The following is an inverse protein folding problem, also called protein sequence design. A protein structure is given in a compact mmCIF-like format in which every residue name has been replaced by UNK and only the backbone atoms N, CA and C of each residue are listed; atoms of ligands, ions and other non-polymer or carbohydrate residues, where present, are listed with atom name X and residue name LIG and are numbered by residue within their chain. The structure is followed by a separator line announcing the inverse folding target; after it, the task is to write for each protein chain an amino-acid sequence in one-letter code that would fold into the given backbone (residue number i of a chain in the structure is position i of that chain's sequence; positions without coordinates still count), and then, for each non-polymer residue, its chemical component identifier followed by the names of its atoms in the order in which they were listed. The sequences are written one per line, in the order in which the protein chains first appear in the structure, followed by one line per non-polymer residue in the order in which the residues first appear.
data_IF_424594659548
#
_entry.id   IF_424594659548
#
_cell.length_a   1.000
_cell.length_b   1.000
_cell.length_c   1.000
_cell.angle_alpha   90.00
_cell.angle_beta   90.00
_cell.angle_gamma   90.00
#
_symmetry.space_group_name_H-M   'P 1'
#
loop_
_entity.id
_entity.type
_entity.pdbx_description
1 polymer ?
#
# COMPACT_ATOMS: atom_id res chain seq x y z
N UNK A 1 -47.46 18.63 -4.92
CA UNK A 1 -46.19 18.24 -3.78
C UNK A 1 -45.88 16.86 -4.02
N UNK A 2 -46.67 15.47 -4.11
CA UNK A 2 -46.56 14.23 -4.57
C UNK A 2 -45.49 14.07 -5.88
N UNK A 3 -45.10 14.27 -7.11
CA UNK A 3 -44.71 14.71 -8.14
C UNK A 3 -42.80 15.05 -7.78
N UNK A 4 -42.89 16.10 -6.76
CA UNK A 4 -41.51 16.44 -6.77
C UNK A 4 -40.53 15.58 -5.50
N UNK A 5 -41.75 14.86 -4.89
CA UNK A 5 -41.33 13.84 -4.03
C UNK A 5 -40.67 12.67 -4.97
N UNK A 6 -41.31 12.40 -5.93
CA UNK A 6 -41.81 10.82 -6.61
C UNK A 6 -39.83 10.99 -7.38
N UNK A 7 -40.07 12.41 -7.94
CA UNK A 7 -38.86 12.73 -9.15
C UNK A 7 -37.20 12.38 -8.18
N UNK A 8 -37.28 12.98 -6.58
CA UNK A 8 -36.25 12.80 -5.46
C UNK A 8 -36.10 11.06 -4.96
N UNK A 9 -36.82 10.40 -5.53
CA UNK A 9 -36.37 8.60 -5.47
C UNK A 9 -36.15 8.40 -6.44
N UNK A 10 -36.48 8.58 -7.49
CA UNK A 10 -36.33 8.13 -8.84
C UNK A 10 -34.62 8.09 -9.59
N UNK A 11 -34.02 10.24 -8.83
CA UNK A 11 -32.93 10.48 -9.00
C UNK A 11 -32.20 9.74 -8.35
N UNK A 12 -32.53 9.10 -6.93
CA UNK A 12 -31.56 8.74 -5.94
C UNK A 12 -31.65 7.17 -6.33
N UNK A 13 -32.92 6.65 -6.80
CA UNK A 13 -32.48 5.11 -6.99
C UNK A 13 -31.34 4.86 -8.33
N UNK A 14 -31.78 5.79 -9.33
CA UNK A 14 -30.79 5.87 -10.76
C UNK A 14 -29.19 6.24 -9.92
N UNK A 15 -29.04 6.67 -8.87
CA UNK A 15 -27.29 7.36 -8.78
C UNK A 15 -27.03 6.07 -8.05
N UNK A 16 -27.30 5.33 -6.98
CA UNK A 16 -27.40 4.32 -6.42
C UNK A 16 -26.85 3.18 -7.63
N UNK A 17 -27.76 2.92 -8.11
CA UNK A 17 -27.09 1.42 -9.48
C UNK A 17 -26.62 2.09 -10.25
N UNK A 18 -26.12 3.43 -10.73
CA UNK A 18 -25.22 4.01 -11.48
C UNK A 18 -23.62 3.34 -10.77
N UNK A 19 -23.02 3.52 -9.70
CA UNK A 19 -22.36 3.38 -8.28
C UNK A 19 -22.10 1.56 -8.61
N UNK A 20 -23.00 1.26 -8.27
CA UNK A 20 -23.28 -0.42 -8.56
C UNK A 20 -22.75 -0.84 -9.69
N UNK A 21 -23.24 -0.94 -11.24
CA UNK A 21 -22.46 -1.24 -11.86
C UNK A 21 -20.67 -0.40 -12.32
N UNK A 22 -20.86 0.44 -11.69
CA UNK A 22 -18.91 0.98 -11.90
C UNK A 22 -17.92 0.59 -11.24
N UNK A 23 -18.23 -0.11 -10.18
CA UNK A 23 -17.50 -1.07 -9.63
C UNK A 23 -17.40 -2.33 -10.14
N UNK A 24 -19.04 -3.17 -10.39
CA UNK A 24 -18.61 -4.31 -11.18
C UNK A 24 -17.95 -4.67 -12.65
N UNK A 25 -17.59 -3.76 -13.24
CA UNK A 25 -16.68 -3.58 -14.41
C UNK A 25 -15.97 -3.42 -14.16
N UNK A 26 -15.23 -2.62 -12.84
CA UNK A 26 -13.62 -2.60 -12.31
C UNK A 26 -13.46 -4.15 -11.98
N UNK A 27 -14.09 -4.71 -10.98
CA UNK A 27 -13.72 -6.02 -10.75
C UNK A 27 -13.59 -6.71 -11.96
N UNK A 28 -14.76 -6.95 -13.23
CA UNK A 28 -14.53 -7.93 -14.13
C UNK A 28 -13.17 -7.61 -14.78
N UNK A 29 -12.66 -6.34 -15.10
CA UNK A 29 -11.85 -5.79 -16.26
C UNK A 29 -10.22 -6.25 -14.89
N UNK A 30 -10.37 -6.11 -13.66
CA UNK A 30 -9.03 -6.72 -12.83
C UNK A 30 -8.90 -8.16 -13.10
N UNK A 31 -10.08 -9.13 -13.33
CA UNK A 31 -9.85 -10.58 -13.12
C UNK A 31 -9.36 -10.62 -14.38
N UNK A 32 -9.61 -10.12 -15.60
CA UNK A 32 -9.34 -10.53 -16.97
C UNK A 32 -7.68 -10.52 -16.94
N UNK A 33 -7.52 -9.20 -16.35
CA UNK A 33 -6.06 -8.62 -16.04
C UNK A 33 -5.10 -9.67 -15.43
N UNK A 34 -5.78 -10.12 -14.49
CA UNK A 34 -5.01 -11.13 -13.19
C UNK A 34 -4.55 -12.10 -14.04
N UNK A 35 -5.64 -12.83 -14.87
CA UNK A 35 -5.15 -14.18 -15.60
C UNK A 35 -3.95 -13.80 -16.37
N UNK A 36 -3.87 -12.69 -17.48
CA UNK A 36 -3.04 -12.34 -18.19
C UNK A 36 -1.49 -12.01 -17.43
N UNK A 37 -1.88 -11.93 -15.94
CA UNK A 37 -0.78 -11.56 -14.76
C UNK A 37 -0.10 -12.54 -14.61
N UNK A 38 -0.80 -13.86 -14.10
CA UNK A 38 -0.42 -15.29 -13.71
C UNK A 38 0.43 -15.73 -15.00
N UNK A 39 0.07 -15.62 -16.40
CA UNK A 39 0.65 -16.48 -17.39
C UNK A 39 1.94 -15.81 -17.32
N UNK A 40 2.06 -14.02 -17.46
CA UNK A 40 3.05 -13.80 -17.38
C UNK A 40 3.96 -13.67 -16.08
N UNK A 41 3.74 -14.15 -14.85
CA UNK A 41 4.41 -14.49 -13.55
C UNK A 41 5.18 -15.74 -13.89
N UNK A 42 4.08 -16.71 -14.40
CA UNK A 42 5.10 -18.36 -14.77
C UNK A 42 5.86 -18.24 -15.86
N UNK A 43 5.76 -17.27 -17.11
CA UNK A 43 6.92 -17.00 -18.03
C UNK A 43 7.90 -16.34 -17.17
N UNK A 44 8.30 -15.90 -16.44
CA UNK A 44 9.11 -15.13 -15.76
C UNK A 44 9.87 -15.79 -14.99
N UNK A 45 9.54 -17.35 -14.65
CA UNK A 45 10.24 -17.95 -13.82
C UNK A 45 10.05 -18.35 -12.77
N UNK A 46 8.59 -18.23 -12.49
CA UNK A 46 8.30 -18.33 -11.00
C UNK A 46 7.22 -19.47 -10.94
N UNK A 47 7.29 -20.28 -10.11
CA UNK A 47 6.25 -21.50 -10.27
C UNK A 47 5.03 -21.50 -10.36
N UNK A 48 4.15 -22.19 -11.14
CA UNK A 48 2.93 -22.53 -11.12
C UNK A 48 2.29 -22.53 -10.57
N UNK A 49 2.56 -23.32 -9.40
CA UNK A 49 1.97 -23.71 -7.67
C UNK A 49 1.64 -22.51 -6.97
N UNK A 50 2.81 -21.79 -6.69
CA UNK A 50 2.94 -20.68 -6.02
C UNK A 50 1.98 -19.42 -6.62
N UNK A 51 2.22 -19.42 -7.59
CA UNK A 51 1.49 -18.28 -9.00
C UNK A 51 -0.37 -18.50 -8.96
N UNK A 52 -1.01 -19.82 -8.82
CA UNK A 52 -2.04 -20.01 -8.62
C UNK A 52 -3.01 -19.76 -7.31
N UNK A 53 -1.74 -20.13 -5.75
CA UNK A 53 -1.90 -19.83 -4.84
C UNK A 53 -2.46 -18.51 -4.34
N UNK A 54 -0.92 -17.73 -4.60
CA UNK A 54 -0.89 -16.51 -4.13
C UNK A 54 -1.69 -15.36 -4.90
N UNK A 55 -1.96 -15.68 -6.03
CA UNK A 55 -2.75 -14.51 -7.12
C UNK A 55 -4.33 -15.13 -7.01
N UNK A 56 -4.84 -16.45 -6.57
CA UNK A 56 -5.92 -16.34 -6.62
C UNK A 56 -6.84 -15.94 -5.29
N UNK A 57 -5.94 -15.66 -4.35
CA UNK A 57 -6.72 -14.68 -2.86
C UNK A 57 -6.23 -12.90 -3.14
N UNK A 58 -5.42 -12.61 -4.34
CA UNK A 58 -5.81 -11.10 -4.67
C UNK A 58 -6.53 -10.58 -4.97
N UNK A 59 -7.07 -9.45 -4.39
CA UNK A 59 -8.16 -8.65 -4.76
C UNK A 59 -8.13 -7.23 -5.39
N UNK A 60 -9.06 -6.63 -5.54
CA UNK A 60 -8.80 -4.97 -6.78
C UNK A 60 -9.18 -4.15 -5.28
N UNK A 61 -8.07 -3.35 -4.92
CA UNK A 61 -7.86 -2.29 -3.62
C UNK A 61 -8.29 -0.72 -3.97
N UNK A 62 -9.42 -0.40 -4.23
CA UNK A 62 -9.29 0.90 -5.04
C UNK A 62 -8.71 2.04 -4.11
N UNK A 63 -8.81 2.10 -2.52
CA UNK A 63 -8.16 2.69 -1.74
C UNK A 63 -6.53 2.78 -2.17
N UNK A 64 -6.05 1.72 -2.73
CA UNK A 64 -4.27 1.89 -2.60
C UNK A 64 -4.03 2.87 -3.80
N UNK A 65 -4.87 3.04 -4.90
CA UNK A 65 -4.58 3.99 -6.21
C UNK A 65 -5.15 5.22 -5.53
N UNK A 66 -6.10 5.62 -4.74
CA UNK A 66 -6.30 7.10 -4.19
C UNK A 66 -5.13 7.14 -3.20
N UNK A 67 -4.58 6.46 -2.50
CA UNK A 67 -3.07 6.40 -1.71
C UNK A 67 -2.70 6.59 -2.65
N UNK A 68 -1.69 6.58 -3.45
CA UNK A 68 -0.86 6.22 -4.49
C UNK A 68 -0.78 7.75 -4.89
N UNK A 69 -2.21 8.15 -5.51
CA UNK A 69 -2.18 10.07 -6.13
C UNK A 69 -2.00 10.57 -5.18
N UNK A 70 -2.59 10.32 -3.74
CA UNK A 70 -2.50 11.67 -2.86
C UNK A 70 -1.48 11.32 -1.57
N UNK A 71 -0.55 12.08 -2.33
CA UNK A 71 0.47 12.16 -1.19
C UNK A 71 0.37 13.51 -0.47
N UNK A 72 0.17 13.58 0.71
CA UNK A 72 0.19 14.59 1.30
C UNK A 72 1.46 16.11 1.29
N UNK A 73 2.24 15.98 0.91
CA UNK A 73 3.68 16.50 0.45
C UNK A 73 3.34 17.51 -0.96
N UNK A 74 2.99 17.43 -1.92
CA UNK A 74 2.34 18.13 -3.12
C UNK A 74 1.30 18.87 -2.37
N UNK A 75 0.48 18.78 -1.03
CA UNK A 75 -0.93 19.43 -1.54
C UNK A 75 -0.88 20.22 0.16
N UNK A 76 0.10 19.71 0.88
CA UNK A 76 0.43 20.98 2.16
C UNK A 76 1.74 21.91 2.50
N UNK A 77 1.29 22.62 2.98
CA UNK A 77 2.40 23.90 2.98
C UNK A 77 3.32 23.27 4.06
N UNK A 78 4.47 23.86 3.25
CA UNK A 78 6.07 23.12 4.53
C UNK A 78 5.65 23.39 5.85
N UNK A 79 4.81 24.65 6.20
CA UNK A 79 5.53 24.67 7.76
C UNK A 79 4.02 23.90 8.03
N UNK A 80 3.29 23.45 7.50
CA UNK A 80 1.45 22.44 8.11
C UNK A 80 2.34 20.80 8.63
N UNK A 81 3.05 20.44 7.34
CA UNK A 81 3.58 19.24 6.71
C UNK A 81 4.44 18.96 8.10
N UNK A 82 5.63 19.99 7.74
CA UNK A 82 6.69 19.57 9.40
C UNK A 82 6.39 19.42 10.77
N UNK A 83 4.87 20.85 10.90
CA UNK A 83 4.42 20.61 11.92
C UNK A 83 3.68 19.13 12.31
N UNK A 84 3.05 18.75 11.77
CA UNK A 84 1.95 17.37 11.67
C UNK A 84 2.82 16.23 12.01
N UNK A 85 4.38 16.44 11.28
CA UNK A 85 4.98 15.35 11.28
C UNK A 85 6.25 15.03 12.59
N UNK A 86 6.56 16.50 12.98
CA UNK A 86 7.61 16.59 13.93
C UNK A 86 6.92 17.01 15.52
N UNK A 87 5.97 16.32 15.59
CA UNK A 87 4.95 16.69 16.95
C UNK A 87 5.81 16.31 18.17
N UNK A 88 5.86 17.53 19.28
CA UNK A 88 7.09 17.55 20.34
C UNK A 88 6.45 16.09 21.28
N UNK A 89 5.10 15.46 21.00
CA UNK A 89 4.99 13.70 21.01
C UNK A 89 6.23 12.76 20.36
N UNK A 90 6.16 13.09 19.17
CA UNK A 90 6.92 12.29 18.58
C UNK A 90 8.30 12.24 18.87
N UNK A 91 8.94 13.52 19.18
CA UNK A 91 10.34 14.08 19.90
C UNK A 91 10.12 13.05 20.82
N UNK A 92 9.89 12.91 21.92
CA UNK A 92 9.42 12.43 23.29
C UNK A 92 9.83 10.95 23.04
N UNK A 93 8.51 10.37 21.81
CA UNK A 93 8.93 9.08 21.72
C UNK A 93 10.17 8.48 21.45
N UNK A 94 10.69 9.36 20.30
CA UNK A 94 12.18 9.11 19.70
C UNK A 94 12.87 8.93 21.06
N UNK A 95 13.02 10.24 21.38
CA UNK A 95 14.31 10.29 22.60
C UNK A 95 14.47 8.89 23.46
N UNK A 96 12.69 8.62 23.88
CA UNK A 96 12.41 6.99 24.35
C UNK A 96 13.01 5.94 23.67
N UNK A 97 12.68 6.14 22.51
CA UNK A 97 13.34 4.96 21.99
C UNK A 97 15.09 4.53 21.64
N UNK A 98 15.17 6.14 21.33
CA UNK A 98 17.21 5.82 21.80
C UNK A 98 17.67 6.11 23.44
N UNK A 99 17.01 5.92 23.98
CA UNK A 99 17.21 5.56 25.52
C UNK A 99 17.14 4.36 25.56
N UNK A 100 16.09 3.41 25.54
CA UNK A 100 16.11 1.88 25.23
C UNK A 100 17.15 1.11 24.69
N UNK A 101 17.02 1.67 23.59
CA UNK A 101 17.86 0.82 22.34
C UNK A 101 19.03 1.54 21.84
N UNK A 102 19.61 2.50 22.95
CA UNK A 102 20.85 3.39 22.74
C UNK A 102 22.18 1.93 21.53
N UNK A 103 22.65 1.15 22.88
CA UNK A 103 23.88 0.31 22.01
C UNK A 103 23.46 -0.07 20.71
N UNK A 104 22.27 -0.33 19.96
CA UNK A 104 22.18 -1.14 18.78
C UNK A 104 22.26 0.15 17.82
N UNK A 105 21.36 1.41 18.31
CA UNK A 105 21.15 2.73 17.23
C UNK A 105 22.41 2.84 17.17
N UNK A 106 23.24 2.90 18.03
CA UNK A 106 25.13 3.58 17.75
C UNK A 106 25.92 2.81 17.36
N UNK A 107 25.84 0.95 17.47
CA UNK A 107 26.16 0.06 16.56
C UNK A 107 25.76 0.54 15.24
N UNK A 108 24.15 0.80 14.89
CA UNK A 108 24.41 1.03 13.32
C UNK A 108 24.34 2.55 12.44
N UNK A 109 24.76 3.46 13.21
CA UNK A 109 25.21 4.77 13.29
C UNK A 109 26.71 4.48 12.90
N UNK A 110 27.30 3.89 13.27
CA UNK A 110 28.92 3.34 12.94
C UNK A 110 29.10 2.88 11.94
N UNK A 111 28.15 1.86 12.05
CA UNK A 111 28.33 0.87 10.96
C UNK A 111 28.05 0.84 9.47
N UNK A 112 27.07 1.49 9.75
CA UNK A 112 26.19 2.60 8.17
C UNK A 112 26.86 3.47 8.05
N UNK A 113 27.30 4.48 8.91
CA UNK A 113 27.87 6.03 8.42
C UNK A 113 26.57 7.25 8.47
N UNK A 114 25.26 6.13 8.80
CA UNK A 114 24.01 7.32 9.15
C UNK A 114 23.86 7.68 11.13
N UNK A 115 23.89 9.13 10.70
CA UNK A 115 23.27 9.47 12.00
C UNK A 115 22.38 9.10 12.81
N UNK A 116 22.19 8.70 13.89
CA UNK A 116 20.94 7.94 14.74
C UNK A 116 19.99 8.85 14.57
N UNK A 117 19.95 10.23 14.82
CA UNK A 117 19.39 11.17 14.15
C UNK A 117 18.30 10.73 13.57
N UNK A 118 18.67 11.03 11.94
CA UNK A 118 18.18 10.79 10.61
C UNK A 118 17.60 9.24 10.95
N UNK A 119 17.88 8.35 11.90
CA UNK A 119 17.37 7.03 11.52
C UNK A 119 16.31 7.03 12.51
N UNK A 120 16.06 7.65 13.77
CA UNK A 120 15.23 8.09 14.44
C UNK A 120 14.23 8.95 13.95
N UNK A 121 14.08 9.77 13.11
CA UNK A 121 13.28 10.53 12.35
C UNK A 121 12.39 9.76 11.53
N UNK A 122 12.99 8.77 10.61
CA UNK A 122 12.74 8.17 9.59
C UNK A 122 12.02 6.82 10.32
N UNK A 123 12.09 6.05 11.34
CA UNK A 123 11.45 5.56 11.88
C UNK A 123 10.21 5.90 12.88
N UNK A 124 10.01 7.75 13.29
CA UNK A 124 8.83 8.01 13.62
C UNK A 124 8.05 8.76 12.57
N UNK A 125 8.42 8.95 11.40
CA UNK A 125 8.24 9.53 10.04
C UNK A 125 6.90 8.19 9.81
N UNK A 126 7.60 6.80 8.96
CA UNK A 126 7.18 5.81 8.20
C UNK A 126 6.45 5.29 9.33
N UNK A 127 6.60 4.56 10.07
CA UNK A 127 5.90 3.95 10.93
C UNK A 127 5.84 4.05 12.45
N UNK A 128 5.79 5.56 12.75
CA UNK A 128 5.46 5.93 14.13
C UNK A 128 6.50 4.39 15.24
N UNK A 129 7.34 4.82 15.25
CA UNK A 129 8.50 3.83 15.81
C UNK A 129 7.72 2.43 15.80
N UNK A 130 7.52 2.08 14.50
CA UNK A 130 7.12 0.42 14.65
C UNK A 130 5.43 0.49 15.14
N UNK A 131 4.63 1.47 15.62
CA UNK A 131 3.22 0.99 15.47
C UNK A 131 2.68 1.31 14.55
N UNK A 132 2.37 1.56 13.80
CA UNK A 132 1.91 1.39 12.40
C UNK A 132 2.66 0.57 11.30
N UNK A 133 2.53 -0.50 11.07
CA UNK A 133 3.00 -1.60 10.19
C UNK A 133 1.81 -1.78 9.27
N UNK A 134 0.85 -0.96 9.03
CA UNK A 134 -0.24 -0.79 8.12
C UNK A 134 -1.06 -2.20 8.08
N UNK A 135 -2.19 -2.55 7.31
CA UNK A 135 -2.90 -3.78 7.39
C UNK A 135 -3.32 -4.20 5.87
N UNK A 136 -3.30 -3.12 5.00
CA UNK A 136 -3.20 -3.98 3.68
C UNK A 136 -2.54 -5.16 3.38
N UNK A 137 -2.99 -6.16 2.44
CA UNK A 137 -2.40 -7.20 2.08
C UNK A 137 -1.36 -6.52 0.55
N UNK A 138 -0.32 -6.85 0.87
CA UNK A 138 0.83 -6.14 -0.24
C UNK A 138 0.34 -6.52 -1.50
N UNK A 139 0.53 -7.80 -1.69
CA UNK A 139 0.38 -8.63 -3.00
C UNK A 139 -0.47 -8.20 -3.74
N UNK A 140 -2.16 -7.69 -2.90
CA UNK A 140 -3.36 -7.37 -3.41
C UNK A 140 -3.07 -5.69 -3.82
N UNK A 141 -2.46 -5.11 -2.78
CA UNK A 141 -1.93 -3.55 -3.18
C UNK A 141 -0.94 -3.66 -4.36
N UNK A 142 0.19 -4.15 -4.81
CA UNK A 142 0.74 -4.05 -5.83
C UNK A 142 0.18 -4.84 -6.76
N UNK A 143 -0.81 -5.89 -7.11
CA UNK A 143 -1.70 -6.07 -8.20
C UNK A 143 -2.44 -5.43 -8.71
N UNK A 144 -2.93 -4.60 -7.39
CA UNK A 144 -3.96 -3.44 -7.83
C UNK A 144 -3.38 -2.45 -8.43
N UNK A 145 -1.87 -1.42 -8.29
CA UNK A 145 -1.49 -0.56 -8.75
C UNK A 145 -0.58 -1.57 -9.90
N UNK A 146 -0.32 -2.73 -10.50
CA UNK A 146 -0.17 -3.06 -11.40
C UNK A 146 -1.07 -3.00 -12.57
N UNK A 147 -2.28 -2.95 -12.28
CA UNK A 147 -3.43 -2.98 -12.79
C UNK A 147 -3.80 -1.63 -13.45
N UNK A 148 -3.27 -0.63 -12.46
CA UNK A 148 -3.98 0.67 -12.53
C UNK A 148 -2.48 1.33 -13.25
N UNK A 149 -3.12 2.45 -14.59
CA UNK A 149 -2.02 2.63 -15.57
C UNK A 149 -0.93 2.98 -15.44
N UNK A 150 -1.36 3.86 -13.85
CA UNK A 150 0.00 4.77 -13.91
C UNK A 150 0.99 4.20 -13.12
N UNK A 151 1.95 4.27 -13.45
CA UNK A 151 3.30 3.55 -13.09
C UNK A 151 3.13 1.67 -13.05
N UNK A 152 2.47 1.27 -14.07
CA UNK A 152 2.13 -0.29 -14.11
C UNK A 152 3.26 -1.02 -13.99
N UNK A 153 3.97 -0.50 -15.10
CA UNK A 153 5.35 -1.02 -15.02
C UNK A 153 6.20 -1.44 -14.21
N UNK A 154 6.31 -0.02 -13.30
CA UNK A 154 7.54 -0.32 -11.81
C UNK A 154 6.62 -1.17 -11.12
N UNK A 155 5.43 -0.99 -10.73
CA UNK A 155 4.99 -1.85 -9.76
C UNK A 155 4.34 -3.42 -10.32
N UNK A 156 4.47 -3.57 -11.49
CA UNK A 156 4.40 -5.03 -12.07
C UNK A 156 5.48 -5.78 -12.00
N UNK A 157 6.96 -5.18 -12.18
CA UNK A 157 7.96 -5.52 -11.81
C UNK A 157 8.55 -5.51 -10.21
N UNK A 158 8.02 -5.13 -9.56
CA UNK A 158 7.64 -5.27 -7.99
C UNK A 158 6.74 -6.23 -7.60
N UNK A 159 6.00 -6.41 -8.24
CA UNK A 159 5.26 -7.67 -7.85
C UNK A 159 6.11 -9.00 -8.52
N UNK A 160 6.55 -9.08 -9.42
CA UNK A 160 7.66 -10.40 -10.02
C UNK A 160 8.02 -10.53 -9.33
N UNK A 161 8.98 -9.44 -8.73
CA UNK A 161 10.15 -9.47 -7.70
C UNK A 161 9.74 -10.11 -6.36
N UNK A 162 8.45 -9.61 -5.74
CA UNK A 162 8.12 -10.14 -4.54
C UNK A 162 7.62 -11.55 -4.34
N UNK A 163 7.07 -11.76 -5.68
CA UNK A 163 6.45 -13.56 -5.88
C UNK A 163 7.41 -14.46 -5.89
N UNK A 164 9.06 -13.84 -6.84
CA UNK A 164 10.13 -14.74 -6.95
C UNK A 164 10.50 -15.11 -5.41
N UNK A 165 10.41 -13.83 -4.84
CA UNK A 165 10.76 -14.05 -3.50
C UNK A 165 10.08 -14.97 -1.96
N UNK A 166 8.84 -15.00 -2.02
CA UNK A 166 8.17 -15.32 -1.81
C UNK A 166 8.26 -17.18 -2.63
N UNK A 167 8.75 -17.42 -3.49
CA UNK A 167 8.96 -18.41 -4.30
C UNK A 167 9.78 -19.53 -3.62
N UNK A 168 11.15 -18.66 -3.94
CA UNK A 168 12.19 -18.71 -2.90
C UNK A 168 12.53 -19.41 -1.33
N UNK A 169 11.11 -18.87 -0.92
CA UNK A 169 11.08 -19.07 0.86
C UNK A 169 11.86 -17.68 1.33
N UNK A 170 12.40 -16.52 0.79
CA UNK A 170 13.29 -15.66 1.35
C UNK A 170 12.13 -14.53 2.02
N UNK A 171 10.81 -14.58 1.98
CA UNK A 171 10.41 -13.98 2.48
C UNK A 171 9.19 -14.65 2.61
N UNK A 172 8.38 -15.34 4.07
CA UNK A 172 6.83 -15.69 4.12
C UNK A 172 5.97 -14.53 3.78
N UNK A 173 4.74 -15.40 3.00
CA UNK A 173 3.57 -14.63 2.67
C UNK A 173 2.64 -14.12 3.72
N UNK A 174 2.78 -15.12 5.11
CA UNK A 174 1.86 -14.82 5.78
C UNK A 174 2.35 -13.29 6.56
N UNK A 175 2.91 -12.73 6.37
CA UNK A 175 4.31 -11.63 6.57
C UNK A 175 3.56 -10.39 5.98
N UNK A 176 2.79 -10.75 4.77
CA UNK A 176 3.11 -9.85 3.82
C UNK A 176 1.68 -8.80 4.06
N UNK A 177 2.01 -8.04 5.26
CA UNK A 177 0.84 -6.80 5.34
C UNK A 177 1.14 -5.94 5.81
N UNK A 178 0.91 -4.40 5.07
CA UNK A 178 2.03 -3.14 4.81
C UNK A 178 0.94 -1.87 4.62
N UNK A 179 1.08 -0.95 5.27
CA UNK A 179 0.59 0.16 4.45
C UNK A 179 1.23 1.03 3.21
#
# INVERSE_FOLDING_TARGET
MIIKKMFKYIFFFVFINSFVFLNASANNDFDSWLKDFKIKAVNSGISKKLVDQVMSEAVFIPKVIEYDRYQPEFYEDTFTYIKKRSSNNKIKQGLKLYKKEKIIIEKIEKEFNVEKELLLALMGIETNFGKYLGKMDIISSLATLSFDKRRSDFFTKELLILLNLVDKKIIDREILYGS
#
